data_IF_360871856293
#
_entry.id   IF_360871856293
#
_cell.length_a   1.000
_cell.length_b   1.000
_cell.length_c   1.000
_cell.angle_alpha   90.00
_cell.angle_beta   90.00
_cell.angle_gamma   90.00
#
_symmetry.space_group_name_H-M   'P 1'
#
loop_
_entity.id
_entity.type
_entity.pdbx_description
1 polymer ?
#
# COMPACT_ATOMS: atom_id res chain seq x y z
N UNK A 1 -20.88 -1.25 8.64
CA UNK A 1 -20.31 -1.66 9.30
C UNK A 1 -18.44 -1.10 8.81
N UNK A 2 -17.91 -0.53 9.42
CA UNK A 2 -16.95 -0.34 9.01
C UNK A 2 -15.54 -0.89 9.79
N UNK A 3 -15.55 -2.38 9.48
CA UNK A 3 -14.29 -2.65 9.93
C UNK A 3 -12.94 -2.70 8.96
N UNK A 4 -11.70 -1.43 9.29
CA UNK A 4 -10.37 -1.74 8.33
C UNK A 4 -9.70 -1.80 9.81
N UNK A 5 -8.97 -3.15 9.75
CA UNK A 5 -7.41 -3.12 9.96
C UNK A 5 -7.17 -4.48 9.92
N UNK A 6 -7.04 -5.16 8.80
CA UNK A 6 -5.89 -6.13 8.22
C UNK A 6 -4.42 -5.93 8.07
N UNK A 7 -4.25 -4.54 7.71
CA UNK A 7 -3.11 -4.16 7.12
C UNK A 7 -1.81 -4.15 7.54
N UNK A 8 -1.75 -4.19 9.30
CA UNK A 8 -0.71 -4.39 10.11
C UNK A 8 0.00 -5.78 9.94
N UNK A 9 -1.24 -6.54 10.51
CA UNK A 9 -0.65 -8.16 10.56
C UNK A 9 -0.22 -8.80 9.24
N UNK A 10 -1.22 -8.39 8.26
CA UNK A 10 -0.40 -8.27 6.62
C UNK A 10 1.05 -8.24 6.56
N UNK A 11 0.97 -6.67 6.56
CA UNK A 11 2.72 -5.98 6.55
C UNK A 11 3.87 -6.58 7.28
N UNK A 12 3.48 -7.13 8.80
CA UNK A 12 4.51 -8.05 9.36
C UNK A 12 4.23 -9.57 9.19
N UNK A 13 3.51 -10.09 8.56
CA UNK A 13 3.27 -11.64 7.61
C UNK A 13 4.04 -11.18 6.77
N UNK A 14 4.16 -9.97 5.61
CA UNK A 14 4.97 -10.10 4.80
C UNK A 14 6.98 -9.69 4.98
N UNK A 15 6.95 -9.19 6.02
CA UNK A 15 8.18 -8.64 6.59
C UNK A 15 8.52 -10.08 7.63
N UNK A 16 8.44 -10.54 8.01
CA UNK A 16 8.57 -11.17 9.19
C UNK A 16 8.82 -13.38 8.80
N UNK A 17 7.70 -13.12 7.91
CA UNK A 17 7.31 -14.45 7.45
C UNK A 17 6.28 -15.34 8.45
N UNK A 18 5.54 -14.20 10.25
CA UNK A 18 5.74 -15.09 10.78
C UNK A 18 4.22 -13.81 11.75
N UNK A 19 2.90 -14.33 12.04
CA UNK A 19 2.40 -13.21 12.96
C UNK A 19 2.18 -13.16 14.27
N UNK A 20 3.86 -12.34 14.45
CA UNK A 20 4.04 -12.44 15.93
C UNK A 20 4.03 -10.58 16.37
N UNK A 21 3.01 -10.26 16.39
CA UNK A 21 2.69 -8.83 17.26
C UNK A 21 1.13 -8.27 17.83
N UNK A 22 1.19 -8.38 18.70
CA UNK A 22 -0.84 -7.88 19.30
C UNK A 22 -0.61 -6.55 19.32
N UNK A 23 -1.63 -5.90 18.12
CA UNK A 23 -2.20 -4.70 18.18
C UNK A 23 -3.42 -4.65 19.17
N UNK A 24 -3.05 -3.48 19.87
CA UNK A 24 -4.39 -3.35 21.14
C UNK A 24 -5.04 -1.80 20.34
N UNK A 25 -6.58 -1.99 20.77
CA UNK A 25 -7.20 -0.95 20.74
C UNK A 25 -7.54 -0.19 21.37
N UNK A 26 -6.97 1.25 20.87
CA UNK A 26 -7.71 2.14 21.80
C UNK A 26 -8.70 3.48 21.46
N UNK A 27 -9.84 3.08 22.22
CA UNK A 27 -10.73 4.20 22.01
C UNK A 27 -11.48 5.00 20.93
N UNK A 28 -12.90 5.44 20.79
CA UNK A 28 -13.00 5.83 19.76
C UNK A 28 -12.43 7.18 19.17
N UNK A 29 -11.54 7.01 18.47
CA UNK A 29 -10.61 8.20 17.21
C UNK A 29 -10.35 7.91 16.40
N UNK A 30 -10.20 7.29 15.40
CA UNK A 30 -9.31 6.74 14.32
C UNK A 30 -8.89 5.32 14.64
N UNK A 31 -8.59 3.99 14.02
CA UNK A 31 -8.14 3.12 14.71
C UNK A 31 -6.40 2.77 14.22
N UNK A 32 -6.14 3.77 15.49
CA UNK A 32 -4.68 4.01 15.63
C UNK A 32 -3.60 2.56 16.24
N UNK A 33 -3.38 2.03 15.49
CA UNK A 33 -2.36 0.52 15.98
C UNK A 33 -1.58 0.92 16.83
N UNK A 34 -1.05 0.31 18.03
CA UNK A 34 -0.46 0.05 19.09
C UNK A 34 0.77 -0.95 18.94
N UNK A 35 2.17 -0.79 18.69
CA UNK A 35 2.72 -2.42 19.47
C UNK A 35 4.00 -2.43 20.60
N UNK A 36 3.27 -2.97 21.43
CA UNK A 36 4.48 -3.16 22.42
C UNK A 36 5.89 -3.61 22.47
N UNK A 37 6.65 -2.53 22.24
CA UNK A 37 8.41 -3.24 22.45
C UNK A 37 8.58 -3.78 23.43
N UNK A 38 9.26 -4.92 23.58
CA UNK A 38 10.13 -5.13 25.03
C UNK A 38 11.29 -4.53 25.30
N UNK A 39 11.48 -3.80 24.27
CA UNK A 39 13.00 -2.40 24.72
C UNK A 39 12.56 -1.17 24.57
N UNK A 40 11.63 -1.11 24.91
CA UNK A 40 10.83 0.83 24.68
C UNK A 40 9.52 1.10 25.27
N UNK A 41 9.29 2.42 25.02
CA UNK A 41 8.18 2.88 25.04
C UNK A 41 7.40 2.13 23.99
N UNK A 42 6.09 2.00 24.27
CA UNK A 42 5.19 1.52 23.19
C UNK A 42 5.20 2.40 22.15
N UNK A 43 5.15 1.50 20.61
CA UNK A 43 5.33 2.03 19.63
C UNK A 43 3.61 2.45 18.96
N UNK A 44 3.16 4.05 18.43
CA UNK A 44 2.06 4.24 18.05
C UNK A 44 1.65 4.48 16.71
N UNK A 45 0.85 4.09 15.96
CA UNK A 45 0.54 4.94 14.60
C UNK A 45 0.63 4.11 13.43
N UNK A 46 0.13 3.33 12.60
CA UNK A 46 0.97 2.89 11.51
C UNK A 46 1.82 2.98 10.56
N UNK A 47 2.63 4.37 10.37
CA UNK A 47 3.77 4.56 9.75
C UNK A 47 4.91 4.51 10.41
N UNK A 48 4.56 4.44 12.01
CA UNK A 48 5.47 4.48 12.79
C UNK A 48 6.11 3.00 13.15
N UNK A 49 4.79 2.13 13.18
CA UNK A 49 5.03 0.83 13.58
C UNK A 49 5.40 -0.02 12.25
N UNK A 50 5.43 0.38 11.26
CA UNK A 50 5.91 -0.28 9.75
C UNK A 50 7.13 0.31 9.69
N UNK A 51 7.17 1.23 9.44
CA UNK A 51 8.49 1.33 9.56
C UNK A 51 9.64 1.08 10.82
N UNK A 52 9.51 1.31 11.82
CA UNK A 52 10.19 0.03 12.79
C UNK A 52 10.11 -1.35 13.00
N UNK A 53 9.18 -2.10 11.90
CA UNK A 53 9.31 -3.51 11.52
C UNK A 53 10.22 -3.13 10.37
N UNK A 54 9.99 -2.80 9.60
CA UNK A 54 11.18 -2.82 8.74
C UNK A 54 12.62 -2.63 8.68
N UNK A 55 12.80 -1.88 9.96
CA UNK A 55 14.25 -1.77 10.70
C UNK A 55 14.57 -3.22 11.54
N UNK A 56 13.30 -3.65 12.50
CA UNK A 56 13.77 -4.79 13.23
C UNK A 56 14.00 -6.28 11.93
N UNK A 57 13.20 -6.24 10.78
CA UNK A 57 13.59 -6.92 9.52
C UNK A 57 14.36 -7.05 8.77
N UNK A 58 15.32 -5.70 9.11
CA UNK A 58 17.12 -5.36 8.22
C UNK A 58 16.65 -5.03 6.86
N UNK A 59 15.23 -4.86 6.51
CA UNK A 59 15.23 -4.18 4.94
C UNK A 59 14.74 -2.82 5.19
N UNK A 60 15.87 -2.29 5.39
CA UNK A 60 15.91 -0.76 5.78
C UNK A 60 16.10 -0.22 4.10
N UNK A 61 16.52 -0.31 3.08
CA UNK A 61 16.24 -0.53 1.78
C UNK A 61 14.43 -0.09 1.34
N UNK A 62 13.73 -0.53 1.96
CA UNK A 62 12.26 -0.40 1.82
C UNK A 62 11.70 0.43 2.11
N UNK A 63 12.52 1.76 3.20
CA UNK A 63 12.86 2.94 3.35
C UNK A 63 13.04 4.63 2.63
N UNK A 64 13.73 3.86 1.56
CA UNK A 64 14.43 4.75 0.49
C UNK A 64 15.93 4.81 0.93
N UNK A 65 16.35 4.54 -0.23
CA UNK A 65 18.30 4.54 -0.50
C UNK A 65 19.20 5.84 -0.15
N UNK A 66 18.53 6.61 -1.10
CA UNK A 66 18.96 8.23 -0.98
C UNK A 66 18.38 9.23 0.05
N UNK A 67 18.44 10.15 0.06
CA UNK A 67 17.61 11.04 0.77
C UNK A 67 16.48 11.42 0.18
N UNK A 68 16.42 11.73 -1.20
CA UNK A 68 15.37 12.20 -2.04
C UNK A 68 14.35 10.58 -1.68
N UNK A 69 14.97 9.90 -2.29
CA UNK A 69 14.17 8.20 -1.74
C UNK A 69 13.00 8.14 -0.68
N UNK A 70 14.09 8.40 0.51
CA UNK A 70 13.49 8.62 1.33
C UNK A 70 12.28 9.82 1.70
N UNK A 71 12.75 10.61 1.22
CA UNK A 71 11.54 12.00 1.30
C UNK A 71 10.21 11.25 0.52
N UNK A 72 10.53 11.12 -0.86
CA UNK A 72 9.06 10.03 -1.52
C UNK A 72 8.74 9.31 -0.59
N UNK A 73 9.24 8.37 -0.27
CA UNK A 73 8.29 7.05 0.47
C UNK A 73 7.45 8.08 1.61
N UNK A 74 8.11 8.83 2.56
CA UNK A 74 7.37 9.54 3.47
C UNK A 74 6.50 9.96 3.04
N UNK A 75 6.83 10.43 1.77
CA UNK A 75 5.34 11.45 1.33
C UNK A 75 4.26 11.06 0.92
N UNK A 76 4.31 9.61 0.39
CA UNK A 76 3.47 8.53 0.09
C UNK A 76 2.85 7.78 1.39
N UNK A 77 3.90 7.48 2.55
CA UNK A 77 3.06 6.97 3.71
C UNK A 77 2.60 8.11 4.60
N UNK A 78 2.13 9.54 4.18
CA UNK A 78 2.27 10.34 4.85
C UNK A 78 0.56 10.75 4.43
N UNK A 79 0.61 10.43 3.15
CA UNK A 79 -0.87 10.37 2.43
C UNK A 79 -1.46 9.28 2.33
N UNK A 80 -1.14 8.35 2.38
CA UNK A 80 -2.19 7.44 3.22
C UNK A 80 -2.76 7.56 4.47
N UNK A 81 -2.45 7.82 5.12
CA UNK A 81 -3.24 8.08 6.92
C UNK A 81 -3.93 9.50 6.45
N UNK A 82 -3.55 10.49 5.96
CA UNK A 82 -4.23 11.58 5.65
C UNK A 82 -5.35 12.17 4.95
N UNK A 83 -4.76 11.49 3.52
CA UNK A 83 -5.90 11.69 2.30
C UNK A 83 -6.90 10.00 2.07
N UNK A 84 -5.97 8.74 2.59
CA UNK A 84 -6.59 7.65 2.44
C UNK A 84 -7.57 7.25 3.10
N UNK A 85 -7.07 7.23 4.52
CA UNK A 85 -7.60 6.57 5.62
C UNK A 85 -9.01 7.08 5.66
N UNK A 86 -9.02 8.49 5.33
CA UNK A 86 -10.57 9.19 5.53
C UNK A 86 -11.05 9.30 4.67
N UNK A 87 -10.72 8.68 3.41
CA UNK A 87 -11.50 9.11 1.89
C UNK A 87 -12.94 8.60 1.98
N UNK A 88 -13.71 10.02 1.05
CA UNK A 88 -14.85 9.37 0.71
C UNK A 88 -15.19 9.38 -0.53
N UNK A 89 -16.15 8.68 -1.11
CA UNK A 89 -16.69 8.27 -2.62
C UNK A 89 -16.33 9.28 -3.09
N UNK A 90 -16.31 10.81 -2.95
CA UNK A 90 -16.19 11.67 -3.86
C UNK A 90 -14.55 11.76 -3.99
N UNK A 91 -13.65 11.21 -2.62
CA UNK A 91 -12.72 11.50 -2.78
C UNK A 91 -11.57 10.64 -3.37
N UNK A 92 -12.35 9.57 -3.58
CA UNK A 92 -11.38 8.20 -4.09
C UNK A 92 -11.17 8.53 -5.62
N UNK A 93 -12.37 9.03 -6.42
CA UNK A 93 -12.18 9.15 -7.75
C UNK A 93 -10.74 10.22 -7.69
N UNK A 94 -10.36 11.39 -7.04
CA UNK A 94 -9.66 12.29 -6.91
C UNK A 94 -8.37 11.49 -6.73
N UNK A 95 -8.26 10.71 -5.94
CA UNK A 95 -6.95 9.90 -4.99
C UNK A 95 -6.69 8.68 -6.49
N UNK A 96 -7.81 8.11 -7.19
CA UNK A 96 -7.11 7.49 -8.07
C UNK A 96 -6.87 8.08 -9.34
N UNK A 97 -7.71 9.39 -9.86
CA UNK A 97 -7.01 10.59 -10.59
C UNK A 97 -5.37 10.86 -10.26
N UNK A 98 -5.02 11.09 -9.15
CA UNK A 98 -3.56 11.34 -8.74
C UNK A 98 -2.80 10.73 -8.81
N UNK A 99 -3.20 9.51 -8.21
CA UNK A 99 -2.26 8.26 -8.57
C UNK A 99 -2.23 7.60 -9.67
N UNK A 100 -2.88 7.92 -10.87
CA UNK A 100 -2.82 7.43 -11.99
C UNK A 100 -1.99 8.53 -13.12
N UNK A 101 -1.87 10.07 -12.46
CA UNK A 101 -1.09 10.62 -13.27
C UNK A 101 0.87 10.63 -12.51
N UNK A 102 0.46 10.31 -11.55
CA UNK A 102 2.12 9.64 -10.59
C UNK A 102 2.66 8.57 -11.39
N UNK A 103 1.72 7.55 -11.36
CA UNK A 103 2.33 6.19 -11.76
C UNK A 103 2.58 6.06 -14.07
N UNK A 104 2.61 7.36 -14.11
CA UNK A 104 2.66 7.54 -15.66
C UNK A 104 4.01 7.05 -15.98
N UNK A 105 4.76 7.68 -14.84
CA UNK A 105 6.12 6.97 -15.18
C UNK A 105 6.80 6.79 -14.23
N UNK A 106 6.63 6.08 -13.40
CA UNK A 106 6.76 5.03 -12.46
C UNK A 106 6.17 3.93 -12.27
N UNK A 107 7.13 2.66 -12.64
CA UNK A 107 7.00 1.76 -11.73
C UNK A 107 6.09 1.56 -10.41
N UNK A 108 6.75 1.95 -9.47
CA UNK A 108 6.43 2.14 -8.07
C UNK A 108 6.22 3.27 -7.51
N UNK A 109 5.53 3.48 -6.11
CA UNK A 109 5.28 4.90 -6.06
C UNK A 109 6.51 5.92 -5.66
N UNK A 110 7.66 4.62 -5.22
CA UNK A 110 9.02 5.83 -5.17
C UNK A 110 10.04 5.78 -6.29
N UNK A 111 9.15 5.91 -7.69
CA UNK A 111 10.33 5.28 -9.18
C UNK A 111 10.11 4.40 -9.04
N UNK A 112 11.39 3.79 -9.10
CA UNK A 112 12.11 1.98 -10.00
C UNK A 112 12.35 1.41 -8.61
N UNK A 113 12.42 1.56 -7.33
CA UNK A 113 12.61 0.59 -6.85
C UNK A 113 10.95 0.19 -5.68
N UNK A 114 10.67 -0.90 -5.44
CA UNK A 114 9.81 -1.31 -4.22
C UNK A 114 10.00 -0.99 -3.20
N UNK A 115 9.02 -0.45 -2.14
CA UNK A 115 9.43 0.79 -1.15
C UNK A 115 7.87 -0.08 -0.05
N UNK A 116 8.18 0.82 1.10
CA UNK A 116 7.21 0.81 1.98
C UNK A 116 5.58 1.57 1.85
N UNK A 117 5.70 2.36 1.07
CA UNK A 117 4.73 2.86 0.34
C UNK A 117 4.11 2.20 -0.13
N UNK A 118 4.72 1.23 -1.19
CA UNK A 118 4.00 0.64 -2.25
C UNK A 118 3.01 -0.56 -1.34
N UNK A 119 3.56 -1.18 -0.52
CA UNK A 119 3.00 -2.19 0.37
C UNK A 119 1.80 -1.36 0.93
N UNK A 120 2.01 -0.33 1.69
CA UNK A 120 0.75 0.06 2.48
C UNK A 120 -0.09 1.08 1.73
N UNK A 121 0.45 1.69 0.25
CA UNK A 121 -0.46 2.51 -0.67
C UNK A 121 -1.51 0.64 -0.84
N UNK A 122 -0.80 -0.01 -1.57
CA UNK A 122 -1.61 -1.51 -2.05
C UNK A 122 -2.93 -1.84 -0.53
N UNK A 123 -2.64 -1.81 0.38
CA UNK A 123 -3.51 -2.28 1.19
C UNK A 123 -4.61 -1.41 1.30
N UNK A 124 -4.16 -0.21 1.64
CA UNK A 124 -4.90 1.36 1.90
C UNK A 124 -6.05 1.58 0.77
N UNK A 125 -5.62 0.99 -1.01
CA UNK A 125 -6.86 1.57 -2.05
C UNK A 125 -7.15 -0.20 -2.56
N UNK A 126 -6.51 -1.05 -2.02
CA UNK A 126 -7.40 -2.49 -2.43
C UNK A 126 -8.98 -2.59 -2.36
N UNK A 127 -9.94 -1.95 -1.04
CA UNK A 127 -10.89 -1.52 -1.35
C UNK A 127 -11.47 -0.75 -2.66
N UNK A 128 -10.83 0.28 -2.89
CA UNK A 128 -11.27 1.06 -4.03
C UNK A 128 -11.54 0.36 -5.07
N UNK A 129 -10.39 -0.10 -5.87
CA UNK A 129 -10.19 -1.26 -6.45
C UNK A 129 -10.74 -2.56 -6.96
N UNK A 130 -11.27 -3.02 -5.56
CA UNK A 130 -12.14 -4.19 -6.19
C UNK A 130 -13.58 -3.34 -6.43
N UNK A 131 -13.96 -2.00 -5.88
CA UNK A 131 -14.90 -1.68 -6.18
C UNK A 131 -15.24 -1.23 -7.28
N UNK A 132 -14.34 -0.84 -8.20
CA UNK A 132 -14.09 -0.60 -9.52
C UNK A 132 -14.78 -1.76 -10.57
N UNK A 133 -15.56 -0.95 -11.40
CA UNK A 133 -15.82 -1.14 -12.47
C UNK A 133 -15.07 -2.03 -13.46
N UNK A 134 -14.96 -2.96 -15.01
CA UNK A 134 -14.23 -3.19 -15.45
C UNK A 134 -13.74 -1.70 -16.42
N UNK A 135 -14.36 -0.95 -17.01
CA UNK A 135 -14.47 0.05 -17.29
C UNK A 135 -13.74 0.82 -16.54
N UNK A 136 -14.12 1.40 -15.01
CA UNK A 136 -13.30 2.49 -14.42
C UNK A 136 -11.41 1.70 -14.27
N UNK A 137 -11.63 0.39 -13.91
CA UNK A 137 -10.25 0.53 -14.13
C UNK A 137 -8.99 0.46 -15.43
N UNK A 138 -9.64 0.30 -16.74
CA UNK A 138 -9.18 0.81 -18.11
C UNK A 138 -8.76 2.64 -17.57
N UNK A 139 -9.76 3.19 -17.00
CA UNK A 139 -9.60 4.69 -17.32
C UNK A 139 -8.28 5.36 -16.32
N UNK A 140 -8.03 4.45 -14.83
CA UNK A 140 -6.89 4.73 -14.22
C UNK A 140 -6.04 3.50 -15.06
N UNK A 141 -5.37 3.37 -15.88
CA UNK A 141 -4.93 2.44 -16.86
C UNK A 141 -3.39 2.19 -15.72
N UNK A 142 -2.26 3.13 -15.41
CA UNK A 142 -1.34 3.30 -14.38
C UNK A 142 -1.92 2.47 -13.08
N UNK A 143 -2.38 3.13 -12.64
CA UNK A 143 -2.96 2.17 -11.42
C UNK A 143 -3.00 0.94 -11.07
N UNK A 144 -4.03 0.62 -12.15
CA UNK A 144 -4.35 -0.56 -12.63
C UNK A 144 -3.29 -1.59 -13.17
N UNK A 145 -2.10 -0.97 -13.58
CA UNK A 145 -0.70 -1.95 -14.11
C UNK A 145 -0.02 -1.97 -12.73
N UNK A 146 0.18 -1.15 -11.89
CA UNK A 146 1.09 -0.75 -10.51
C UNK A 146 0.30 -1.83 -9.45
N UNK A 147 -1.01 -1.51 -9.27
CA UNK A 147 -1.72 -2.80 -8.55
C UNK A 147 -1.81 -4.24 -9.00
N UNK A 148 -1.93 -4.80 -9.99
CA UNK A 148 -1.49 -5.87 -10.85
C UNK A 148 0.26 -6.54 -10.66
N UNK A 149 0.83 -5.40 -10.68
CA UNK A 149 2.46 -5.89 -10.35
C UNK A 149 2.60 -6.26 -8.76
N UNK A 150 2.08 -5.50 -7.86
CA UNK A 150 2.17 -5.03 -6.58
C UNK A 150 1.48 -6.51 -6.18
N UNK A 151 0.12 -7.36 -6.32
CA UNK A 151 -0.43 -7.80 -6.10
C UNK A 151 0.14 -9.64 -6.03
N UNK A 152 1.19 -9.83 -7.38
CA UNK A 152 1.86 -10.90 -7.70
C UNK A 152 3.27 -10.56 -6.93
N UNK A 153 3.61 -9.81 -6.33
CA UNK A 153 5.16 -9.61 -5.12
C UNK A 153 4.99 -11.19 -4.27
N UNK A 154 5.40 -11.90 -4.14
CA UNK A 154 5.48 -12.64 -3.52
C UNK A 154 5.23 -12.57 -2.00
N UNK A 155 4.07 -13.40 -0.58
CA UNK A 155 4.15 -12.80 0.23
C UNK A 155 3.62 -11.53 0.49
N UNK A 156 3.03 -10.96 -0.39
CA UNK A 156 2.49 -9.71 -0.29
C UNK A 156 1.09 -9.63 -0.32
N UNK A 157 0.64 -10.62 -0.88
CA UNK A 157 -0.95 -10.63 -1.09
C UNK A 157 -1.45 -11.33 0.01
N UNK A 158 -0.65 -12.15 0.79
CA UNK A 158 -1.19 -13.28 1.73
C UNK A 158 -2.66 -14.05 1.25
N UNK A 159 -3.84 -13.54 2.19
CA UNK A 159 -4.91 -14.02 1.93
C UNK A 159 -6.17 -12.67 1.41
N UNK A 160 -5.59 -11.31 0.78
CA UNK A 160 -6.17 -10.79 0.36
C UNK A 160 -6.50 -11.59 -1.52
N UNK A 161 -7.85 -11.22 -2.04
CA UNK A 161 -8.20 -11.74 -3.29
C UNK A 161 -7.74 -11.36 -4.17
N UNK A 162 -7.22 -11.83 -5.08
CA UNK A 162 -6.65 -11.23 -6.49
C UNK A 162 -7.67 -10.25 -7.23
N UNK A 163 -7.68 -9.55 -7.30
CA UNK A 163 -8.82 -8.41 -8.41
C UNK A 163 -7.89 -8.45 -10.03
N UNK A 164 -8.76 -8.69 -10.63
CA UNK A 164 -8.72 -9.11 -12.03
C UNK A 164 -8.40 -7.88 -12.32
N UNK A 165 -7.06 -7.76 -13.48
CA UNK A 165 -6.95 -6.59 -14.27
C UNK A 165 -6.77 -7.31 -15.49
N UNK A 166 -8.21 -6.43 -15.83
CA UNK A 166 -7.85 -6.48 -17.59
C UNK A 166 -6.56 -6.10 -18.53
N UNK A 167 -5.75 -7.07 -18.95
CA UNK A 167 -4.79 -6.42 -19.54
C UNK A 167 -5.20 -6.20 -21.11
N UNK A 168 -5.25 -4.74 -21.52
CA UNK A 168 -5.76 -4.23 -22.95
C UNK A 168 -4.26 -4.90 -23.71
N UNK A 169 -4.28 -5.60 -24.36
CA UNK A 169 -2.88 -6.06 -24.94
C UNK A 169 -3.21 -5.17 -26.95
N UNK A 170 -2.73 -4.45 -27.03
CA UNK A 170 -3.10 -3.61 -27.98
C UNK A 170 -2.31 -3.79 -29.13
N UNK A 171 -1.20 -4.87 -28.49
CA UNK A 171 -0.87 -5.16 -29.72
C UNK A 171 -1.05 -6.58 -30.18
N UNK A 172 -2.18 -6.82 -30.89
CA UNK A 172 -1.61 -7.86 -31.76
C UNK A 172 -0.50 -8.34 -32.77
N UNK A 173 0.40 -8.67 -32.49
CA UNK A 173 1.59 -8.64 -33.70
C UNK A 173 1.12 -9.43 -35.02
N UNK A 174 0.55 -8.98 -36.06
CA UNK A 174 -0.16 -9.67 -37.07
C UNK A 174 1.35 -8.64 -37.71
N UNK A 175 2.62 -9.75 -37.37
CA UNK A 175 3.42 -10.11 -38.31
C UNK A 175 2.83 -10.80 -39.86
N UNK A 176 2.96 -9.89 -41.05
CA UNK A 176 2.73 -10.00 -41.97
C UNK A 176 3.78 -10.68 -42.21
#
# INVERSE_FOLDING_TARGET
>A
GKRRAPCLPLFQGFLSGTEQGRCYLCGFKLWVPVLQNNQGPPLVGLITIACHLVKEAKRSNLLGESAEGRAVVQQWLEYRVTRLDGCTKEDSKTILKELNIHLQDNVYLAGNHFTLADTLMYYGIHPLIVDLTVQEKEQYLNVARWFDHIQHIPSLRHHLPPVVVLRNRIYTSRHH
#
